data_IF_549072420183
#
_entry.id   IF_549072420183
#
_cell.length_a   1.000
_cell.length_b   1.000
_cell.length_c   1.000
_cell.angle_alpha   90.00
_cell.angle_beta   90.00
_cell.angle_gamma   90.00
#
_symmetry.space_group_name_H-M   'P 1'
#
loop_
_entity.id
_entity.type
_entity.pdbx_description
1 polymer ?
#
# COMPACT_ATOMS: atom_id res chain seq x y z
N UNK A 1 -7.63 -16.00 34.58
CA UNK A 1 -8.29 -17.23 33.93
C UNK A 1 -8.94 -15.98 32.39
N UNK A 2 -8.19 -15.33 31.80
CA UNK A 2 -8.46 -14.81 30.37
C UNK A 2 -8.88 -15.79 28.92
N UNK A 3 -10.63 -15.84 29.24
CA UNK A 3 -11.40 -16.37 28.03
C UNK A 3 -11.15 -15.35 26.69
N UNK A 4 -9.89 -15.97 25.80
CA UNK A 4 -9.73 -15.54 24.72
C UNK A 4 -10.92 -16.22 23.35
N UNK A 5 -11.99 -15.28 23.76
CA UNK A 5 -12.74 -15.07 22.93
C UNK A 5 -12.54 -15.07 21.17
N UNK A 6 -12.11 -16.54 20.45
CA UNK A 6 -12.04 -16.33 19.11
C UNK A 6 -13.14 -15.89 18.51
N UNK A 7 -12.81 -14.51 18.31
CA UNK A 7 -13.32 -14.02 17.09
C UNK A 7 -13.53 -14.29 15.94
N UNK A 8 -14.68 -14.89 15.26
CA UNK A 8 -13.72 -15.13 14.05
C UNK A 8 -13.20 -14.51 13.03
N UNK A 9 -12.16 -14.46 12.40
CA UNK A 9 -11.34 -13.20 11.78
C UNK A 9 -12.52 -12.86 10.37
N UNK A 10 -12.47 -11.67 10.81
CA UNK A 10 -13.51 -10.81 9.51
C UNK A 10 -12.62 -11.12 8.20
N UNK A 11 -13.46 -11.44 7.30
CA UNK A 11 -13.03 -10.88 5.91
C UNK A 11 -12.21 -9.57 5.43
N UNK A 12 -11.79 -9.21 4.91
CA UNK A 12 -11.31 -8.18 5.15
C UNK A 12 -11.34 -7.87 3.30
N UNK A 13 -10.82 -9.06 2.41
CA UNK A 13 -10.55 -8.94 1.09
C UNK A 13 -10.95 -10.27 0.47
N UNK A 14 -11.74 -10.48 -0.65
CA UNK A 14 -11.78 -11.45 -1.42
C UNK A 14 -12.04 -11.33 -2.71
N UNK A 15 -11.38 -11.91 -3.07
CA UNK A 15 -11.00 -12.37 -4.75
C UNK A 15 -11.75 -13.28 -4.68
N UNK A 16 -12.53 -13.88 -5.92
CA UNK A 16 -13.07 -15.11 -6.34
C UNK A 16 -13.02 -15.32 -8.14
N UNK A 17 -12.31 -16.42 -9.04
CA UNK A 17 -12.61 -16.39 -10.04
C UNK A 17 -11.77 -15.47 -10.79
N UNK A 18 -10.65 -14.63 -10.21
CA UNK A 18 -10.43 -13.90 -11.14
C UNK A 18 -9.28 -13.84 -12.10
N UNK A 19 -9.73 -13.74 -13.22
CA UNK A 19 -8.92 -14.17 -14.36
C UNK A 19 -8.19 -12.70 -15.21
N UNK A 20 -7.37 -12.91 -15.75
CA UNK A 20 -6.54 -12.15 -16.49
C UNK A 20 -5.80 -12.54 -17.76
N UNK A 21 -6.10 -11.82 -18.77
CA UNK A 21 -5.54 -12.30 -20.23
C UNK A 21 -4.63 -11.25 -20.52
N UNK A 22 -3.18 -11.43 -21.13
CA UNK A 22 -2.77 -10.79 -22.50
C UNK A 22 -2.57 -10.68 -23.66
N UNK A 23 -2.09 -10.44 -24.49
CA UNK A 23 -2.17 -10.54 -25.88
C UNK A 23 -1.27 -12.17 -25.93
N UNK A 24 -1.45 -12.93 -25.95
CA UNK A 24 -0.55 -14.52 -25.66
C UNK A 24 -0.05 -15.24 -24.73
N UNK A 25 -0.66 -14.56 -23.65
CA UNK A 25 -0.43 -15.15 -22.23
C UNK A 25 -1.60 -15.06 -21.43
N UNK A 26 -2.35 -15.99 -20.70
CA UNK A 26 -3.09 -16.21 -19.39
C UNK A 26 -2.07 -15.64 -18.02
N UNK A 27 -2.34 -14.39 -17.89
CA UNK A 27 -1.98 -14.61 -16.51
C UNK A 27 -2.27 -14.70 -14.76
N UNK A 28 -3.52 -14.87 -15.21
CA UNK A 28 -4.89 -15.39 -14.34
C UNK A 28 -5.83 -16.29 -15.02
N UNK A 29 -5.81 -17.33 -14.06
CA UNK A 29 -6.82 -18.57 -14.21
C UNK A 29 -7.25 -18.72 -13.07
N UNK A 30 -8.72 -18.53 -13.15
CA UNK A 30 -9.49 -18.30 -12.21
C UNK A 30 -8.89 -18.53 -10.70
N UNK A 31 -8.10 -17.24 -10.36
CA UNK A 31 -7.36 -17.11 -9.05
C UNK A 31 -8.31 -16.60 -8.08
N UNK A 32 -8.11 -17.41 -6.65
CA UNK A 32 -8.81 -16.66 -5.54
C UNK A 32 -7.64 -16.36 -4.21
N UNK A 33 -8.04 -15.65 -3.75
CA UNK A 33 -7.41 -15.10 -2.53
C UNK A 33 -8.44 -14.45 -1.35
N UNK A 34 -7.95 -15.04 -0.38
CA UNK A 34 -8.89 -14.20 0.82
C UNK A 34 -7.89 -13.61 1.82
N UNK A 35 -8.52 -12.87 2.30
CA UNK A 35 -7.28 -12.06 3.60
C UNK A 35 -8.33 -11.72 4.46
N UNK A 36 -7.79 -11.69 5.70
CA UNK A 36 -8.63 -11.41 7.02
C UNK A 36 -7.87 -10.28 7.55
N UNK A 37 -8.90 -9.84 7.96
CA UNK A 37 -8.61 -8.31 8.99
C UNK A 37 -7.80 -8.36 10.02
N UNK A 38 -6.43 -7.68 10.25
CA UNK A 38 -5.24 -7.78 11.49
C UNK A 38 -4.65 -8.81 10.74
N UNK A 39 -4.89 -9.24 9.85
CA UNK A 39 -3.35 -10.31 9.32
C UNK A 39 -2.36 -10.05 8.25
N UNK A 40 -0.98 -10.83 8.60
CA UNK A 40 -0.15 -10.48 7.75
C UNK A 40 -0.21 -11.63 6.42
N UNK A 41 -0.52 -11.87 5.25
CA UNK A 41 -1.14 -12.60 4.06
C UNK A 41 0.60 -12.57 3.45
N UNK A 42 1.33 -13.42 3.49
CA UNK A 42 2.32 -13.71 2.28
C UNK A 42 2.09 -14.66 1.30
N UNK A 43 1.97 -14.17 -0.14
CA UNK A 43 1.46 -14.73 -1.56
C UNK A 43 2.74 -15.49 -2.24
N UNK A 44 3.09 -16.31 -1.88
CA UNK A 44 4.36 -16.81 -2.40
C UNK A 44 4.22 -17.33 -3.90
N UNK A 45 4.88 -17.73 -4.74
CA UNK A 45 4.76 -18.30 -5.82
C UNK A 45 6.05 -18.10 -6.87
N UNK A 46 6.54 -19.03 -7.63
CA UNK A 46 7.93 -18.57 -8.68
C UNK A 46 7.36 -17.20 -9.49
N UNK A 47 8.42 -16.53 -9.99
CA UNK A 47 8.82 -15.19 -10.83
C UNK A 47 7.50 -15.69 -11.90
N UNK A 48 6.49 -14.47 -12.56
CA UNK A 48 5.66 -15.09 -13.56
C UNK A 48 4.39 -15.78 -13.17
N UNK A 49 4.23 -15.97 -11.93
CA UNK A 49 3.53 -17.11 -11.24
C UNK A 49 1.69 -16.17 -11.37
N UNK A 50 2.10 -14.33 -11.43
CA UNK A 50 0.77 -13.69 -11.70
C UNK A 50 0.57 -12.71 -10.81
N UNK A 51 1.44 -13.29 -9.10
CA UNK A 51 0.99 -12.07 -7.94
C UNK A 51 0.99 -10.90 -8.37
N UNK A 52 2.43 -9.96 -8.99
CA UNK A 52 2.09 -8.86 -9.30
C UNK A 52 0.79 -8.52 -10.24
N UNK A 53 0.26 -9.27 -11.08
CA UNK A 53 -0.84 -8.88 -11.77
C UNK A 53 -1.94 -8.90 -11.05
N UNK A 54 -2.56 -10.21 -9.98
CA UNK A 54 -3.45 -10.04 -9.32
C UNK A 54 -3.40 -8.68 -8.39
N UNK A 55 -1.69 -8.35 -7.27
CA UNK A 55 -2.15 -6.84 -6.92
C UNK A 55 -2.52 -5.90 -7.69
N UNK A 56 -2.13 -5.73 -9.01
CA UNK A 56 -2.07 -4.58 -10.19
C UNK A 56 -3.84 -4.58 -10.60
N UNK A 57 -5.06 -5.78 -10.17
CA UNK A 57 -6.19 -5.70 -10.77
C UNK A 57 -6.71 -5.24 -9.35
N UNK A 58 -6.41 -5.38 -8.19
CA UNK A 58 -6.72 -5.20 -7.23
C UNK A 58 -6.72 -3.28 -6.90
N UNK A 59 -5.85 -3.19 -7.22
CA UNK A 59 -4.76 -1.92 -7.34
C UNK A 59 -5.78 -0.87 -8.32
N UNK A 60 -6.65 -1.19 -9.13
CA UNK A 60 -7.37 -0.86 -10.05
C UNK A 60 -5.88 -0.33 -11.24
N UNK A 61 -4.98 -0.64 -11.71
CA UNK A 61 -3.95 -1.11 -12.75
C UNK A 61 -4.48 -1.71 -13.58
N UNK A 62 -4.83 -3.18 -13.33
CA UNK A 62 -5.35 -3.71 -14.66
C UNK A 62 -6.60 -4.22 -14.28
N UNK A 63 -7.84 -4.02 -15.53
CA UNK A 63 -8.81 -4.32 -15.26
C UNK A 63 -9.15 -6.11 -15.46
N UNK A 64 -9.85 -7.07 -14.20
CA UNK A 64 -10.10 -8.21 -14.55
C UNK A 64 -10.88 -8.15 -15.66
N UNK A 65 -10.71 -9.37 -16.41
CA UNK A 65 -11.29 -10.06 -17.17
C UNK A 65 -12.70 -11.02 -17.00
N UNK A 66 -12.63 -11.43 -15.84
CA UNK A 66 -13.90 -12.51 -15.06
C UNK A 66 -13.32 -12.55 -13.32
N UNK A 67 -14.18 -12.91 -12.40
CA UNK A 67 -14.36 -13.00 -11.18
C UNK A 67 -14.49 -11.49 -10.32
N UNK A 68 -14.78 -11.98 -9.30
CA UNK A 68 -14.88 -10.76 -8.03
C UNK A 68 -14.21 -10.38 -7.26
N UNK A 69 -14.00 -8.80 -6.75
CA UNK A 69 -13.51 -8.49 -5.85
C UNK A 69 -14.29 -7.83 -4.82
N UNK A 70 -14.20 -8.49 -3.71
CA UNK A 70 -15.35 -7.90 -2.36
C UNK A 70 -14.07 -6.87 -1.45
N UNK A 71 -14.33 -6.48 -0.71
CA UNK A 71 -13.66 -5.20 0.47
C UNK A 71 -15.30 -5.05 0.93
N UNK A 72 -14.50 -5.97 2.50
CA UNK A 72 -15.16 -5.63 3.86
C UNK A 72 -16.81 -5.84 3.19
N UNK A 73 -17.04 -7.00 2.59
CA UNK A 73 -18.24 -7.46 2.17
C UNK A 73 -18.77 -7.24 0.70
N UNK A 74 -18.17 -5.85 0.52
CA UNK A 74 -18.85 -4.91 -0.57
C UNK A 74 -17.77 -5.45 -2.18
N UNK A 75 -18.92 -5.94 -2.96
CA UNK A 75 -17.99 -5.59 -4.16
C UNK A 75 -17.31 -4.77 -4.87
N UNK A 76 -16.45 -4.11 -5.53
CA UNK A 76 -15.39 -3.37 -5.54
C UNK A 76 -15.00 -3.55 -7.50
N UNK A 77 -14.79 -2.47 -7.69
CA UNK A 77 -14.31 -2.67 -9.08
C UNK A 77 -13.65 -1.62 -9.16
N UNK A 78 -12.16 -1.03 -8.81
CA UNK A 78 -11.66 0.11 -8.64
C UNK A 78 -10.71 0.64 -10.54
N UNK A 79 -11.50 1.61 -10.76
CA UNK A 79 -11.05 2.11 -12.25
C UNK A 79 -9.64 2.77 -12.62
N UNK A 80 -8.35 2.98 -11.33
CA UNK A 80 -7.62 3.33 -11.42
C UNK A 80 -7.23 3.27 -9.48
N UNK A 81 -5.60 3.56 -9.74
CA UNK A 81 -4.99 3.09 -8.23
C UNK A 81 -5.28 4.31 -7.27
N UNK A 82 -5.83 5.86 -7.47
CA UNK A 82 -6.30 6.93 -6.94
C UNK A 82 -7.94 6.46 -5.79
N UNK A 83 -8.67 5.72 -6.73
CA UNK A 83 -9.62 5.19 -5.98
C UNK A 83 -10.06 3.95 -5.37
N UNK A 84 -8.82 2.95 -5.83
CA UNK A 84 -8.57 2.07 -4.98
C UNK A 84 -7.37 2.70 -3.46
N UNK A 85 -6.53 3.73 -3.65
CA UNK A 85 -6.45 4.66 -2.74
C UNK A 85 -7.24 5.34 -1.32
N UNK A 86 -8.54 5.95 -2.16
CA UNK A 86 -9.82 6.39 -1.41
C UNK A 86 -10.65 5.65 -0.87
N UNK A 87 -10.52 4.07 -1.20
CA UNK A 87 -11.38 2.47 -0.38
C UNK A 87 -10.67 2.35 0.90
N UNK A 88 -8.94 2.76 0.82
CA UNK A 88 -8.03 2.47 1.67
C UNK A 88 -7.52 0.98 1.18
N UNK A 89 -7.63 0.79 0.17
CA UNK A 89 -6.36 -0.06 -0.13
C UNK A 89 -4.83 0.30 -1.33
N UNK A 90 -4.29 0.57 -0.50
CA UNK A 90 -2.47 1.21 -0.54
C UNK A 90 -1.44 0.09 -1.14
N UNK A 91 -0.88 0.68 -2.09
CA UNK A 91 0.33 -0.07 -2.26
C UNK A 91 1.87 0.56 -2.46
N UNK A 92 2.99 -0.23 -1.70
CA UNK A 92 4.44 0.33 -1.90
C UNK A 92 4.80 -1.22 -2.86
N UNK A 93 4.77 -0.25 -4.44
CA UNK A 93 6.08 -0.74 -5.53
C UNK A 93 6.73 -0.91 -5.14
N UNK A 94 8.03 -2.03 -5.82
CA UNK A 94 9.12 -2.10 -6.03
C UNK A 94 10.36 -0.70 -6.43
N UNK A 95 9.72 -0.24 -7.54
CA UNK A 95 10.01 1.25 -8.01
C UNK A 95 9.82 1.90 -6.84
N UNK A 96 10.80 2.85 -6.70
CA UNK A 96 10.75 4.21 -5.60
C UNK A 96 10.25 5.39 -6.89
N UNK A 97 9.43 5.32 -6.71
CA UNK A 97 8.64 6.66 -8.11
C UNK A 97 8.60 7.60 -7.06
N UNK A 98 9.27 8.63 -6.30
CA UNK A 98 9.75 10.00 -5.68
C UNK A 98 10.11 10.93 -6.13
N UNK A 99 9.85 12.39 -5.72
CA UNK A 99 10.18 13.45 -6.03
C UNK A 99 11.30 13.76 -5.43
N UNK A 100 12.39 13.31 -5.74
CA UNK A 100 13.82 13.44 -5.26
C UNK A 100 14.14 14.85 -4.68
N UNK A 101 13.90 15.80 -5.46
CA UNK A 101 14.28 17.32 -5.45
C UNK A 101 13.35 17.62 -3.92
N UNK A 102 12.07 17.28 -3.75
CA UNK A 102 11.28 17.74 -3.05
C UNK A 102 11.71 17.26 -1.18
N UNK A 103 11.68 17.53 -0.27
CA UNK A 103 11.56 16.71 1.09
C UNK A 103 10.30 15.75 1.57
N UNK A 104 10.96 15.15 2.21
CA UNK A 104 10.14 14.08 3.23
C UNK A 104 8.50 14.34 2.88
N UNK A 105 8.28 15.14 3.43
CA UNK A 105 6.58 15.28 4.40
C UNK A 105 5.86 15.88 2.50
N UNK A 106 6.69 16.72 1.77
CA UNK A 106 6.44 16.74 0.43
C UNK A 106 5.62 15.69 -0.08
N UNK A 107 6.98 14.56 0.09
CA UNK A 107 6.25 13.06 -1.04
C UNK A 107 5.17 12.46 -0.01
N UNK A 108 5.32 12.52 1.03
CA UNK A 108 4.10 11.91 2.04
C UNK A 108 2.77 12.01 1.78
N UNK A 109 2.72 14.07 1.24
CA UNK A 109 1.30 14.40 1.23
C UNK A 109 1.28 14.58 0.15
N UNK A 110 1.71 14.54 -1.40
CA UNK A 110 1.96 14.91 -2.69
C UNK A 110 0.56 14.69 -2.90
N UNK A 111 -0.23 15.56 -3.24
CA UNK A 111 -1.43 16.01 -4.06
C UNK A 111 -2.75 16.10 -3.11
N UNK A 112 -1.91 15.67 -1.83
CA UNK A 112 -3.12 15.37 -0.61
C UNK A 112 -2.92 16.68 0.46
N UNK A 113 -2.14 17.26 0.04
CA UNK A 113 -1.65 18.87 0.48
C UNK A 113 -2.48 19.18 1.84
N UNK A 114 -2.52 18.95 3.35
CA UNK A 114 -3.46 19.84 4.26
C UNK A 114 -3.39 21.62 4.05
N UNK A 115 -4.52 22.05 3.86
CA UNK A 115 -5.00 22.96 3.18
C UNK A 115 -5.54 24.10 4.86
N UNK A 116 -5.02 25.58 4.60
CA UNK A 116 -5.50 26.48 5.07
C UNK A 116 -6.61 26.97 4.49
N UNK A 117 -7.89 27.50 5.09
CA UNK A 117 -8.78 27.99 4.28
C UNK A 117 -8.92 27.45 2.85
N UNK A 118 -8.84 26.42 2.73
CA UNK A 118 -9.06 25.67 1.42
C UNK A 118 -7.74 26.59 0.33
N UNK A 119 -7.28 27.39 0.77
CA UNK A 119 -6.32 28.35 -0.37
C UNK A 119 -4.38 27.82 -0.42
N UNK A 120 -4.25 27.86 1.11
CA UNK A 120 -2.72 28.13 1.28
C UNK A 120 -2.73 26.46 1.71
N UNK A 121 -1.54 25.87 1.49
CA UNK A 121 -0.48 24.72 2.27
C UNK A 121 -0.36 24.91 3.95
N UNK A 122 -1.03 24.31 4.48
CA UNK A 122 -0.49 23.86 5.98
C UNK A 122 0.78 23.34 6.89
N UNK A 123 2.30 23.99 6.27
CA UNK A 123 3.13 23.22 6.76
C UNK A 123 3.39 22.52 7.89
N UNK A 124 2.45 23.30 8.76
CA UNK A 124 2.64 22.85 10.54
C UNK A 124 1.81 21.58 10.39
N UNK A 125 0.86 21.63 9.67
CA UNK A 125 -0.47 20.05 10.12
C UNK A 125 0.29 19.20 9.58
N UNK A 126 0.81 19.55 8.23
CA UNK A 126 1.17 18.38 7.36
C UNK A 126 2.67 17.79 8.29
N UNK A 127 3.65 18.85 8.70
CA UNK A 127 4.90 19.00 9.43
C UNK A 127 4.32 17.43 10.69
N UNK A 128 3.29 18.14 11.51
CA UNK A 128 2.28 17.53 13.02
C UNK A 128 2.03 15.63 12.51
N UNK A 129 1.95 16.05 11.95
CA UNK A 129 0.75 14.80 10.60
C UNK A 129 2.04 13.67 10.41
N UNK A 130 3.01 14.55 9.47
CA UNK A 130 3.93 13.43 9.32
C UNK A 130 4.68 12.86 10.92
N UNK A 131 5.34 13.68 11.37
CA UNK A 131 5.58 13.51 13.02
C UNK A 131 5.09 12.18 13.76
N UNK A 132 3.41 12.36 13.73
CA UNK A 132 2.79 11.29 14.11
C UNK A 132 2.93 10.06 13.23
N UNK A 133 3.06 9.70 12.15
CA UNK A 133 3.50 8.64 11.53
C UNK A 133 4.53 7.82 11.56
N UNK A 134 5.87 8.87 11.91
CA UNK A 134 6.87 8.33 12.10
C UNK A 134 7.09 7.83 13.39
N UNK A 135 6.47 8.39 14.56
CA UNK A 135 6.39 7.85 15.79
C UNK A 135 5.50 6.50 15.75
N UNK A 136 4.38 6.46 15.10
CA UNK A 136 3.76 4.62 15.30
C UNK A 136 4.84 4.24 14.58
N UNK A 137 5.67 4.74 13.29
CA UNK A 137 6.27 3.64 12.60
C UNK A 137 7.77 3.32 13.07
N UNK A 138 7.86 3.81 14.41
CA UNK A 138 9.77 4.06 15.16
C UNK A 138 10.54 4.67 13.76
N UNK A 139 10.09 5.76 12.55
CA UNK A 139 11.01 5.80 11.84
C UNK A 139 11.68 7.53 12.20
N UNK A 140 12.96 7.17 12.45
CA UNK A 140 14.23 8.04 12.63
C UNK A 140 14.78 9.17 11.46
N UNK A 141 13.86 9.91 10.87
CA UNK A 141 14.19 10.60 10.04
C UNK A 141 13.24 11.98 9.58
N UNK A 142 14.11 12.96 9.82
CA UNK A 142 13.70 14.49 9.61
C UNK A 142 12.76 14.58 8.27
N UNK A 143 11.40 15.14 8.80
CA UNK A 143 10.31 15.35 7.46
C UNK A 143 10.63 16.23 6.56
N UNK A 144 11.56 17.47 6.67
CA UNK A 144 12.05 18.36 6.15
C UNK A 144 13.06 18.07 5.22
N UNK A 145 13.63 16.54 5.52
CA UNK A 145 15.13 16.19 4.88
C UNK A 145 14.93 16.14 3.38
N UNK A 146 15.41 16.23 2.37
CA UNK A 146 15.56 16.23 1.16
C UNK A 146 16.10 14.85 0.66
N UNK A 147 14.65 14.28 -0.17
CA UNK A 147 15.12 13.07 -0.74
C UNK A 147 15.69 12.08 -0.99
N UNK A 148 16.58 13.16 -1.88
CA UNK A 148 17.86 12.75 -3.10
C UNK A 148 19.27 12.28 -2.26
N UNK A 149 18.97 13.12 -0.30
CA UNK A 149 20.15 13.02 -0.01
C UNK A 149 20.15 11.74 0.97
N UNK A 150 18.93 11.11 1.02
CA UNK A 150 18.88 10.06 1.44
C UNK A 150 19.28 8.69 0.67
N UNK A 151 19.93 7.13 1.55
CA UNK A 151 19.98 6.43 1.50
C UNK A 151 18.39 5.38 1.23
N UNK A 152 18.78 4.43 -0.03
CA UNK A 152 17.55 3.77 -0.42
C UNK A 152 16.61 3.24 0.45
N UNK A 153 17.40 2.83 1.41
CA UNK A 153 16.61 1.95 2.90
C UNK A 153 15.74 2.86 3.24
N UNK A 154 15.97 4.56 3.69
CA UNK A 154 15.22 5.27 4.24
C UNK A 154 14.40 6.15 3.27
N UNK A 155 14.53 6.08 2.35
CA UNK A 155 13.42 6.29 1.31
C UNK A 155 12.49 5.27 1.33
N UNK A 156 12.65 3.79 1.43
CA UNK A 156 11.34 3.12 0.85
C UNK A 156 10.69 3.05 2.76
N UNK A 157 11.02 3.47 3.74
CA UNK A 157 10.50 3.45 4.71
C UNK A 157 9.75 5.16 4.70
N UNK A 158 9.99 5.91 4.21
CA UNK A 158 9.04 7.30 3.11
C UNK A 158 7.90 6.67 2.49
N UNK A 159 7.68 5.49 1.71
CA UNK A 159 7.04 4.84 0.89
C UNK A 159 6.14 4.28 1.83
N UNK A 160 6.64 3.47 3.10
CA UNK A 160 5.83 2.99 4.10
C UNK A 160 4.93 3.92 4.75
N UNK A 161 5.47 5.03 5.21
CA UNK A 161 5.02 5.79 5.85
C UNK A 161 4.04 6.63 4.91
N UNK A 162 3.82 7.07 3.57
CA UNK A 162 2.77 7.55 2.31
C UNK A 162 1.65 6.72 2.52
N UNK A 163 1.90 5.22 2.71
CA UNK A 163 0.57 3.76 2.26
C UNK A 163 -0.10 4.36 3.99
N UNK A 164 0.91 4.31 4.74
CA UNK A 164 -0.34 4.31 6.18
C UNK A 164 -0.69 6.01 5.88
N UNK A 165 -0.19 6.53 5.52
CA UNK A 165 -0.68 7.87 5.70
C UNK A 165 -2.10 7.69 4.82
N UNK A 166 -2.64 7.27 3.99
CA UNK A 166 -3.98 6.76 3.28
C UNK A 166 -4.94 6.46 4.39
N UNK A 167 -4.74 5.88 5.76
CA UNK A 167 -5.77 4.91 6.41
C UNK A 167 -6.12 3.92 5.83
N UNK A 168 -5.02 3.54 5.26
CA UNK A 168 -5.12 1.83 4.50
C UNK A 168 -6.02 0.80 5.36
N UNK A 169 -7.26 0.06 5.09
CA UNK A 169 -7.22 -0.87 5.48
C UNK A 169 -6.51 -2.09 4.82
N UNK A 170 -5.91 -1.76 4.08
CA UNK A 170 -4.59 -3.13 3.17
C UNK A 170 -3.65 -2.65 2.12
N UNK A 171 -2.41 -2.90 2.90
CA UNK A 171 -1.31 -2.39 2.46
C UNK A 171 -0.76 -3.56 1.96
N UNK A 172 -0.44 -3.47 0.54
CA UNK A 172 0.57 -4.69 -0.25
C UNK A 172 1.66 -4.19 -0.31
N UNK A 173 2.31 -4.75 0.03
CA UNK A 173 3.88 -4.81 -0.55
C UNK A 173 4.15 -5.66 -1.55
N UNK A 174 5.41 -5.46 -2.91
CA UNK A 174 5.57 -5.90 -4.06
C UNK A 174 6.98 -5.61 -3.91
N UNK A 175 7.40 -7.32 -3.45
CA UNK A 175 8.83 -7.19 -3.40
C UNK A 175 9.48 -6.25 -2.68
N UNK A 176 9.17 -6.06 -1.32
CA UNK A 176 9.77 -4.95 -0.33
C UNK A 176 11.20 -5.02 -0.06
N UNK A 177 11.67 -6.43 -0.22
CA UNK A 177 13.06 -7.21 0.53
C UNK A 177 14.43 -6.97 -0.27
N UNK A 178 14.04 -6.43 -1.55
CA UNK A 178 15.24 -6.30 -2.78
C UNK A 178 16.05 -5.38 -2.38
N UNK A 179 15.82 -4.41 -1.33
CA UNK A 179 16.92 -3.28 -0.53
C UNK A 179 16.76 -3.06 0.43
N UNK A 180 15.95 -3.64 1.31
CA UNK A 180 15.92 -3.96 2.60
C UNK A 180 17.26 -4.28 3.21
N UNK A 181 17.89 -3.97 4.22
CA UNK A 181 18.75 -4.58 5.18
C UNK A 181 18.28 -5.47 6.26
N UNK A 182 18.62 -7.07 6.36
CA UNK A 182 18.42 -7.70 7.18
C UNK A 182 17.91 -6.77 9.08
N UNK A 183 18.15 -5.79 9.35
CA UNK A 183 17.70 -5.11 10.31
C UNK A 183 16.79 -4.51 10.00
N UNK A 184 15.94 -4.22 9.42
CA UNK A 184 14.33 -4.01 9.40
C UNK A 184 13.26 -4.63 8.49
N UNK A 185 13.60 -5.99 8.95
CA UNK A 185 12.61 -6.94 8.62
C UNK A 185 11.88 -7.42 10.27
N UNK A 186 12.49 -6.40 11.10
CA UNK A 186 12.45 -7.10 12.83
C UNK A 186 11.36 -5.86 13.53
N UNK A 187 10.31 -5.34 12.25
CA UNK A 187 9.49 -4.45 12.90
C UNK A 187 8.17 -4.95 12.84
#
# INVERSE_FOLDING_TARGET
MYRRMRMGQEVLLQMTDICKEFPGVKALDHVSLTVKKGTVHALMGENGAGKSTLMKCLFGIYSKDAGKIELEGKEVNFKNSREALNNGVAMVHQELNQALKRNVMDNIWLGRYPMTAGIMVNEHKMLENTNKIFEELGIAVDPKRIMSTMPVSQRQMVEIAKAVSYNSKIIVFDEPTSSLTLSLIHI
#
